data_IF_199581767869
#
_entry.id   IF_199581767869
#
_cell.length_a   1.000
_cell.length_b   1.000
_cell.length_c   1.000
_cell.angle_alpha   90.00
_cell.angle_beta   90.00
_cell.angle_gamma   90.00
#
_symmetry.space_group_name_H-M   'P 1'
#
loop_
_entity.id
_entity.type
_entity.pdbx_description
1 polymer ?
#
# COMPACT_ATOMS: atom_id res chain seq x y z
N UNK A 1 23.52 24.70 -33.84
CA UNK A 1 22.91 26.00 -34.46
C UNK A 1 22.53 26.93 -33.55
N UNK A 2 22.28 28.12 -33.93
CA UNK A 2 22.56 29.09 -32.75
C UNK A 2 21.15 29.97 -33.05
N UNK A 3 20.35 30.12 -31.80
CA UNK A 3 19.09 30.48 -31.62
C UNK A 3 18.90 31.74 -31.75
N UNK A 4 19.68 32.46 -31.55
CA UNK A 4 20.21 33.75 -31.81
C UNK A 4 19.85 34.02 -33.24
N UNK A 5 20.89 33.81 -34.07
CA UNK A 5 20.63 33.86 -35.48
C UNK A 5 19.60 32.98 -36.33
N UNK A 6 19.05 32.56 -35.74
CA UNK A 6 17.65 31.80 -36.45
C UNK A 6 16.77 32.57 -36.39
N UNK A 7 16.44 33.88 -35.24
CA UNK A 7 15.98 35.04 -35.54
C UNK A 7 15.61 35.36 -36.62
N UNK A 8 16.65 35.68 -37.40
CA UNK A 8 17.06 36.31 -38.65
C UNK A 8 16.46 35.47 -39.20
N UNK A 9 15.82 34.40 -39.66
CA UNK A 9 15.08 34.02 -40.55
C UNK A 9 13.28 34.03 -40.30
N UNK A 10 13.14 34.75 -39.46
CA UNK A 10 11.59 35.12 -38.97
C UNK A 10 10.77 35.18 -40.53
N UNK A 11 10.60 36.23 -41.28
CA UNK A 11 9.99 35.91 -42.61
C UNK A 11 10.17 34.87 -43.42
N UNK A 12 11.09 34.19 -43.27
CA UNK A 12 11.13 32.79 -43.77
C UNK A 12 10.41 31.36 -43.39
N UNK A 13 10.58 31.26 -42.23
CA UNK A 13 9.43 30.72 -41.10
C UNK A 13 8.21 30.48 -41.03
N UNK A 14 7.48 32.14 -42.06
CA UNK A 14 5.68 31.78 -41.92
C UNK A 14 5.35 30.89 -42.79
N UNK A 15 4.79 29.90 -42.54
CA UNK A 15 3.86 29.02 -44.04
C UNK A 15 2.93 29.93 -44.45
N UNK A 16 1.69 29.35 -44.60
CA UNK A 16 0.68 29.59 -45.61
C UNK A 16 -0.10 30.37 -43.83
N UNK A 17 -1.56 31.04 -44.40
CA UNK A 17 -2.15 31.57 -43.24
C UNK A 17 -3.50 30.66 -43.62
N UNK A 18 -4.36 30.85 -42.40
CA UNK A 18 -5.55 29.46 -42.62
C UNK A 18 -6.48 30.60 -41.65
N UNK A 19 -7.82 29.75 -42.00
CA UNK A 19 -9.16 30.87 -41.79
C UNK A 19 -9.27 32.28 -41.71
N UNK A 20 -9.09 32.48 -43.25
CA UNK A 20 -9.10 34.25 -43.63
C UNK A 20 -8.10 35.05 -42.88
N UNK A 21 -7.50 34.35 -42.60
CA UNK A 21 -5.88 34.97 -41.79
C UNK A 21 -6.19 35.31 -40.66
N UNK A 22 -7.23 34.53 -39.87
CA UNK A 22 -7.34 34.27 -38.58
C UNK A 22 -5.74 33.61 -37.97
N UNK A 23 -5.43 32.52 -38.89
CA UNK A 23 -4.34 31.83 -38.28
C UNK A 23 -2.99 31.41 -39.01
N UNK A 24 -2.16 31.52 -38.51
CA UNK A 24 -0.45 31.56 -39.21
C UNK A 24 -0.12 30.49 -38.81
N UNK A 25 0.59 29.30 -40.24
CA UNK A 25 1.03 28.08 -39.62
C UNK A 25 2.78 28.40 -39.88
N UNK A 26 3.52 28.34 -38.81
CA UNK A 26 5.21 28.38 -38.84
C UNK A 26 5.79 27.02 -38.85
N UNK A 27 6.55 27.22 -39.86
CA UNK A 27 7.87 26.13 -39.81
C UNK A 27 8.73 26.60 -39.37
N UNK A 28 8.96 26.61 -37.59
CA UNK A 28 10.02 26.83 -36.81
C UNK A 28 10.36 25.44 -36.17
N UNK A 29 11.73 25.82 -35.49
CA UNK A 29 12.22 24.98 -34.71
C UNK A 29 11.82 24.27 -33.36
N UNK A 30 11.27 23.36 -33.15
CA UNK A 30 10.56 22.16 -32.00
C UNK A 30 11.45 21.51 -31.03
N UNK A 31 12.47 21.69 -31.12
CA UNK A 31 13.29 20.81 -30.14
C UNK A 31 13.24 20.95 -28.57
N UNK A 32 12.80 22.05 -27.76
CA UNK A 32 12.87 22.32 -27.00
C UNK A 32 11.68 21.39 -26.38
N UNK A 33 11.05 20.13 -27.22
CA UNK A 33 10.08 19.62 -26.76
C UNK A 33 10.42 18.54 -26.32
N UNK A 34 12.06 18.06 -26.99
CA UNK A 34 12.42 17.00 -25.90
C UNK A 34 13.18 16.69 -24.56
N UNK A 35 12.61 18.25 -23.80
CA UNK A 35 12.77 18.52 -22.30
C UNK A 35 11.77 17.31 -21.75
N UNK A 36 10.45 17.52 -22.35
CA UNK A 36 9.27 16.96 -21.72
C UNK A 36 9.48 15.41 -22.35
N UNK A 37 9.95 14.86 -23.53
CA UNK A 37 10.08 13.96 -24.02
C UNK A 37 10.91 12.79 -23.31
N UNK A 38 12.08 13.28 -22.73
CA UNK A 38 13.17 12.94 -21.97
C UNK A 38 13.06 12.69 -20.24
N UNK A 39 11.96 13.62 -19.96
CA UNK A 39 11.71 13.30 -18.76
C UNK A 39 10.62 12.07 -18.68
N UNK A 40 9.84 11.77 -19.75
CA UNK A 40 8.78 10.76 -20.06
C UNK A 40 9.45 9.32 -20.40
N UNK A 41 10.81 9.26 -20.66
CA UNK A 41 11.59 8.28 -20.84
C UNK A 41 11.92 7.47 -19.54
N UNK A 42 12.32 6.33 -19.63
CA UNK A 42 12.65 5.19 -18.22
C UNK A 42 13.34 4.46 -18.38
N UNK A 43 14.35 3.71 -17.47
CA UNK A 43 15.17 2.38 -17.72
C UNK A 43 14.57 1.30 -17.84
N UNK A 44 13.39 0.99 -16.96
CA UNK A 44 12.31 0.06 -17.28
C UNK A 44 10.88 0.15 -16.65
N UNK A 45 9.99 -0.86 -16.71
CA UNK A 45 9.05 -1.09 -16.15
C UNK A 45 9.32 -2.18 -15.29
N UNK A 46 8.70 -2.15 -14.26
CA UNK A 46 8.53 -4.04 -13.44
C UNK A 46 6.80 -3.70 -12.96
N UNK A 47 6.50 -5.04 -13.09
CA UNK A 47 5.30 -5.37 -12.66
C UNK A 47 5.07 -5.60 -10.94
N UNK A 48 4.04 -4.79 -10.10
CA UNK A 48 4.19 -4.97 -8.62
C UNK A 48 2.40 -4.95 -8.55
N UNK A 49 2.16 -4.84 -7.14
CA UNK A 49 1.03 -4.34 -6.68
C UNK A 49 0.84 -3.82 -4.99
N UNK A 50 -0.69 -3.07 -4.55
CA UNK A 50 -0.41 -2.50 -3.52
C UNK A 50 -1.04 -3.49 -2.05
N UNK A 51 0.45 -4.33 -1.70
CA UNK A 51 -0.62 -5.02 -0.41
C UNK A 51 -1.47 -3.84 0.77
N UNK A 52 -2.01 -3.57 0.78
CA UNK A 52 -2.99 -2.73 1.48
C UNK A 52 -4.55 -3.48 1.51
N UNK A 53 -5.41 -3.32 2.32
CA UNK A 53 -6.06 -3.55 2.92
C UNK A 53 -7.85 -2.83 2.11
N UNK A 54 -7.49 -3.28 0.69
CA UNK A 54 -7.97 -1.99 -0.21
C UNK A 54 -9.90 -2.56 -0.99
N UNK A 55 -9.56 -3.65 -1.20
CA UNK A 55 -10.13 -4.93 -2.01
C UNK A 55 -9.82 -4.68 -3.49
N UNK A 56 -8.86 -3.73 -3.93
CA UNK A 56 -8.27 -3.41 -5.24
C UNK A 56 -7.88 -4.43 -5.71
N UNK A 57 -6.83 -5.19 -5.39
CA UNK A 57 -5.83 -6.08 -5.92
C UNK A 57 -5.50 -5.65 -7.06
N UNK A 58 -4.50 -4.08 -7.93
CA UNK A 58 -4.78 -3.99 -9.16
C UNK A 58 -2.90 -3.73 -9.45
N UNK A 59 -2.95 -4.26 -10.60
CA UNK A 59 -1.19 -4.45 -11.43
C UNK A 59 -1.20 -3.08 -11.70
N UNK A 60 0.53 -3.09 -11.40
CA UNK A 60 0.79 -1.18 -11.66
C UNK A 60 2.10 -1.99 -12.52
N UNK A 61 2.38 -0.51 -13.74
CA UNK A 61 3.72 -0.54 -14.40
C UNK A 61 4.52 0.30 -13.23
N UNK A 62 5.51 -0.33 -12.52
CA UNK A 62 6.70 0.58 -11.63
C UNK A 62 7.78 0.65 -12.24
N UNK A 63 7.56 2.61 -12.22
CA UNK A 63 8.90 2.94 -13.54
C UNK A 63 10.02 3.47 -12.59
N UNK A 64 11.13 3.07 -12.99
CA UNK A 64 12.57 3.02 -12.99
C UNK A 64 13.17 4.29 -13.89
N UNK A 65 13.66 5.19 -13.17
CA UNK A 65 14.55 6.18 -13.76
C UNK A 65 15.49 6.74 -13.06
N UNK A 66 16.73 7.00 -13.90
CA UNK A 66 18.27 6.76 -13.40
C UNK A 66 18.28 5.63 -12.23
N UNK A 67 18.11 4.80 -12.23
CA UNK A 67 18.60 3.48 -11.24
C UNK A 67 17.39 3.76 -9.80
N UNK A 68 16.62 4.66 -9.74
CA UNK A 68 15.87 5.08 -9.28
C UNK A 68 14.01 5.00 -9.52
N UNK A 69 12.93 4.70 -8.54
CA UNK A 69 11.81 4.34 -9.05
C UNK A 69 11.16 5.79 -8.57
N UNK A 70 10.50 6.42 -9.73
CA UNK A 70 10.20 7.44 -9.83
C UNK A 70 8.40 7.83 -10.25
N UNK A 71 7.66 7.04 -10.52
CA UNK A 71 6.37 6.84 -10.67
C UNK A 71 5.37 5.75 -11.16
N UNK A 72 4.17 5.21 -11.17
CA UNK A 72 3.55 4.00 -11.03
C UNK A 72 2.32 4.65 -12.43
N UNK A 73 2.57 3.64 -13.13
CA UNK A 73 0.64 4.15 -14.18
C UNK A 73 0.05 2.40 -14.03
N UNK A 74 -1.17 2.13 -14.52
CA UNK A 74 -2.04 0.93 -14.19
C UNK A 74 -1.36 0.19 -15.28
N UNK A 75 -1.29 -1.58 -14.74
CA UNK A 75 -1.06 -2.26 -16.09
C UNK A 75 -2.47 -2.58 -16.73
N UNK A 76 -2.47 -2.42 -17.75
CA UNK A 76 -3.61 -3.24 -18.43
C UNK A 76 -3.71 -4.27 -19.14
N UNK A 77 -2.75 -5.62 -18.77
CA UNK A 77 -2.94 -6.51 -19.80
C UNK A 77 -3.52 -7.79 -18.73
N UNK A 78 -4.71 -7.52 -17.90
CA UNK A 78 -5.60 -8.67 -17.69
C UNK A 78 -6.38 -9.74 -18.38
N UNK A 79 -6.39 -10.70 -18.28
CA UNK A 79 -6.72 -11.58 -18.97
C UNK A 79 -8.31 -11.29 -19.10
N UNK A 80 -8.72 -10.89 -20.79
CA UNK A 80 -9.80 -10.39 -20.97
C UNK A 80 -11.16 -11.03 -20.49
N UNK A 81 -12.03 -10.30 -20.32
CA UNK A 81 -13.16 -11.14 -19.63
C UNK A 81 -14.12 -11.35 -21.28
N UNK A 82 -15.45 -11.92 -20.96
CA UNK A 82 -16.00 -12.90 -22.11
C UNK A 82 -16.03 -11.18 -22.96
N UNK A 83 -16.56 -11.65 -24.15
CA UNK A 83 -16.92 -10.48 -25.39
C UNK A 83 -18.46 -9.60 -24.66
N UNK A 84 -19.11 -9.70 -23.89
CA UNK A 84 -20.49 -9.07 -23.69
C UNK A 84 -20.16 -8.51 -22.08
N UNK A 85 -19.10 -8.36 -21.49
CA UNK A 85 -18.18 -8.10 -20.50
C UNK A 85 -17.48 -6.69 -20.62
N UNK A 86 -17.52 -5.70 -20.37
CA UNK A 86 -15.97 -5.09 -20.34
C UNK A 86 -15.03 -5.55 -18.73
N UNK A 87 -13.54 -5.38 -19.79
CA UNK A 87 -12.83 -5.61 -19.96
C UNK A 87 -12.35 -4.89 -17.67
N UNK A 88 -11.50 -5.23 -16.92
CA UNK A 88 -11.16 -5.03 -16.01
C UNK A 88 -10.16 -3.86 -16.37
N UNK A 89 -9.50 -3.40 -16.59
CA UNK A 89 -8.43 -2.54 -17.42
C UNK A 89 -9.25 -1.18 -16.99
N UNK A 90 -8.58 0.03 -17.05
CA UNK A 90 -7.15 -0.16 -15.85
C UNK A 90 -6.88 -0.47 -14.15
N UNK A 91 -7.94 -0.71 -13.68
CA UNK A 91 -8.36 -0.77 -12.48
C UNK A 91 -8.11 1.14 -11.76
N UNK A 92 -7.10 0.37 -10.35
CA UNK A 92 -6.74 1.36 -9.92
C UNK A 92 -7.06 2.34 -9.07
N UNK A 93 -6.68 3.20 -8.48
CA UNK A 93 -7.57 4.22 -7.61
C UNK A 93 -6.22 5.42 -7.17
N UNK A 94 -6.57 6.71 -6.81
CA UNK A 94 -5.57 8.08 -6.51
C UNK A 94 -4.84 7.86 -5.47
N UNK A 95 -4.59 6.88 -4.61
CA UNK A 95 -4.19 6.15 -3.06
C UNK A 95 -3.08 5.14 -3.73
N UNK A 96 -3.59 4.23 -5.01
CA UNK A 96 -2.39 3.50 -5.37
C UNK A 96 -1.41 3.89 -6.08
N UNK A 97 -1.86 5.26 -6.73
CA UNK A 97 -1.18 6.06 -7.92
C UNK A 97 0.07 6.71 -7.30
N UNK A 98 0.32 7.20 -5.77
CA UNK A 98 1.11 8.01 -4.99
C UNK A 98 1.81 7.17 -4.07
N UNK A 99 1.98 6.03 -4.23
CA UNK A 99 2.27 4.74 -3.67
C UNK A 99 4.03 5.38 -3.39
N UNK A 100 4.86 5.79 -4.75
CA UNK A 100 6.28 5.97 -5.29
C UNK A 100 6.52 6.69 -4.30
N UNK A 101 5.86 7.64 -3.60
CA UNK A 101 6.00 8.73 -2.73
C UNK A 101 6.80 8.00 -1.49
N UNK A 102 6.10 6.94 -1.12
CA UNK A 102 6.75 6.70 -0.04
C UNK A 102 8.00 5.77 0.14
N UNK A 103 8.80 5.74 -1.22
CA UNK A 103 10.00 5.60 -0.95
C UNK A 103 11.55 5.84 -0.68
N UNK A 104 11.13 7.35 -0.59
CA UNK A 104 12.25 7.96 -0.77
C UNK A 104 12.12 9.08 -0.17
N UNK A 105 10.51 9.64 0.56
CA UNK A 105 10.17 10.54 1.74
C UNK A 105 10.61 10.85 2.99
N UNK A 106 10.19 11.63 3.56
CA UNK A 106 11.05 12.22 4.48
C UNK A 106 10.50 11.50 5.71
N UNK A 107 9.54 10.77 5.77
CA UNK A 107 8.66 9.88 6.72
C UNK A 107 9.26 8.29 6.75
N UNK A 108 10.13 8.03 5.53
CA UNK A 108 10.31 6.87 5.09
C UNK A 108 11.77 6.10 6.72
N UNK A 109 11.16 4.79 7.63
CA UNK A 109 12.16 4.29 7.81
C UNK A 109 13.26 3.60 7.35
N UNK A 110 14.69 3.95 7.81
CA UNK A 110 15.18 3.84 7.01
C UNK A 110 16.15 2.54 7.35
N UNK A 111 16.38 2.31 9.32
CA UNK A 111 17.23 1.95 10.07
C UNK A 111 16.13 1.27 10.94
N UNK A 112 16.54 -0.06 11.52
CA UNK A 112 15.82 -0.12 12.78
C UNK A 112 16.08 0.54 13.82
N UNK A 113 14.89 0.86 14.66
CA UNK A 113 14.91 2.18 15.67
C UNK A 113 14.37 0.90 17.00
N UNK A 114 14.94 1.58 17.81
CA UNK A 114 14.82 1.29 19.29
C UNK A 114 14.48 2.73 20.42
N UNK A 115 13.65 2.92 21.48
CA UNK A 115 13.33 3.44 22.36
C UNK A 115 14.71 3.54 23.00
N UNK A 116 15.14 4.93 23.00
CA UNK A 116 16.45 5.36 23.84
C UNK A 116 16.27 4.91 25.53
N UNK A 117 15.78 4.98 26.24
CA UNK A 117 15.87 4.49 27.45
C UNK A 117 15.67 3.06 27.55
N UNK A 118 15.46 2.37 26.77
CA UNK A 118 15.08 0.75 26.48
C UNK A 118 16.70 0.33 26.33
N UNK A 119 17.03 0.94 24.69
CA UNK A 119 18.49 0.93 24.70
C UNK A 119 19.43 1.19 25.49
N UNK A 120 19.75 2.12 26.51
CA UNK A 120 20.35 2.10 27.33
C UNK A 120 20.64 1.31 28.60
N UNK A 121 19.34 0.93 28.72
CA UNK A 121 18.96 -0.10 30.14
C UNK A 121 19.25 -1.58 29.26
N UNK A 122 19.18 -2.23 28.11
CA UNK A 122 19.72 -3.15 27.39
C UNK A 122 21.16 -3.36 27.39
N UNK A 123 21.99 -2.32 27.09
CA UNK A 123 23.43 -2.52 26.82
C UNK A 123 24.05 -2.44 28.24
N UNK A 124 23.22 -1.48 29.58
CA UNK A 124 23.89 -1.77 30.56
C UNK A 124 23.43 -3.03 31.68
N UNK A 125 22.23 -3.65 30.80
CA UNK A 125 22.35 -4.87 31.06
C UNK A 125 23.06 -6.03 30.75
N UNK A 126 23.19 -5.54 29.26
CA UNK A 126 24.20 -6.80 28.81
C UNK A 126 25.53 -6.74 29.13
N UNK A 127 26.07 -5.79 30.20
CA UNK A 127 27.55 -5.76 30.09
C UNK A 127 27.41 -6.42 31.74
N UNK A 128 26.49 -6.36 31.94
CA UNK A 128 26.24 -7.47 33.56
C UNK A 128 26.05 -8.75 33.33
N UNK A 129 25.17 -9.06 32.51
CA UNK A 129 25.10 -10.90 32.29
C UNK A 129 25.45 -11.23 30.75
N UNK A 130 26.10 -12.13 30.90
CA UNK A 130 26.70 -12.53 29.16
C UNK A 130 25.75 -13.08 28.39
N UNK A 131 24.28 -13.97 29.22
CA UNK A 131 23.42 -14.29 28.46
C UNK A 131 22.17 -13.39 28.26
N UNK A 132 21.87 -13.03 26.71
CA UNK A 132 20.51 -12.22 26.68
C UNK A 132 19.16 -12.20 27.45
N UNK A 133 19.21 -13.35 27.49
CA UNK A 133 17.87 -13.79 27.96
C UNK A 133 17.70 -13.28 29.68
N UNK A 134 19.26 -13.30 30.80
CA UNK A 134 19.15 -13.17 32.00
C UNK A 134 18.97 -11.62 31.93
N UNK A 135 19.93 -10.86 30.70
CA UNK A 135 19.66 -9.50 30.60
C UNK A 135 18.15 -8.82 30.42
N UNK A 136 17.81 -9.53 30.09
CA UNK A 136 16.34 -9.23 29.79
C UNK A 136 15.63 -9.12 31.03
N UNK A 137 15.48 -10.94 32.05
CA UNK A 137 15.25 -10.78 33.28
C UNK A 137 15.37 -9.66 34.17
N UNK A 138 16.31 -9.24 34.22
CA UNK A 138 17.17 -8.33 35.24
C UNK A 138 16.50 -6.82 34.91
N UNK A 139 16.50 -6.58 33.47
CA UNK A 139 15.16 -5.24 33.27
C UNK A 139 13.74 -5.66 33.41
N UNK A 140 12.94 -6.56 33.37
CA UNK A 140 11.75 -6.93 33.28
C UNK A 140 11.04 -6.74 34.72
N UNK A 141 11.96 -7.51 35.33
CA UNK A 141 11.54 -7.91 36.95
C UNK A 141 12.16 -7.10 37.53
N UNK A 142 12.59 -5.79 37.20
CA UNK A 142 12.60 -4.87 38.01
C UNK A 142 11.35 -3.80 37.84
N UNK A 143 10.58 -3.50 38.51
CA UNK A 143 9.24 -2.60 38.39
C UNK A 143 9.59 -1.26 37.88
N UNK A 144 10.64 -0.65 38.49
CA UNK A 144 11.24 0.83 37.69
C UNK A 144 11.53 0.76 36.55
N UNK A 145 12.90 -0.18 36.27
CA UNK A 145 12.99 -0.33 34.96
C UNK A 145 12.03 -0.74 34.13
N UNK A 146 10.84 -1.42 34.30
CA UNK A 146 9.95 -2.17 33.49
C UNK A 146 9.41 -0.35 33.35
N UNK A 147 8.68 0.02 34.04
CA UNK A 147 7.87 1.09 34.14
C UNK A 147 8.80 2.20 33.42
N UNK A 148 10.02 2.26 33.65
CA UNK A 148 10.80 3.35 32.71
C UNK A 148 10.66 3.83 31.50
N UNK A 149 10.76 2.37 30.72
CA UNK A 149 10.56 2.24 29.03
C UNK A 149 9.35 2.53 28.18
N UNK A 150 8.38 1.84 29.59
CA UNK A 150 7.05 1.96 28.92
C UNK A 150 6.20 2.91 29.08
N UNK A 151 6.51 4.24 30.00
CA UNK A 151 5.84 5.69 29.95
C UNK A 151 6.91 6.03 28.93
N UNK A 152 7.76 5.84 28.36
CA UNK A 152 7.98 6.51 27.17
C UNK A 152 7.47 6.15 26.00
N UNK A 153 6.85 5.12 25.76
CA UNK A 153 5.79 4.99 24.47
C UNK A 153 5.21 6.52 24.02
N UNK A 154 5.30 6.33 22.63
CA UNK A 154 4.44 7.70 22.41
C UNK A 154 5.02 9.11 22.75
N UNK A 155 6.33 9.19 23.51
CA UNK A 155 6.87 10.32 23.80
C UNK A 155 8.37 10.52 23.14
N UNK A 156 8.32 10.55 21.80
CA UNK A 156 9.96 10.76 21.24
C UNK A 156 11.35 9.90 21.83
N UNK A 157 12.19 10.40 21.31
CA UNK A 157 13.62 9.82 21.92
C UNK A 157 13.72 7.95 20.87
N UNK A 158 13.24 8.27 19.81
CA UNK A 158 14.04 6.60 19.13
C UNK A 158 14.95 7.36 18.77
N UNK A 159 16.49 6.34 18.82
CA UNK A 159 17.49 6.14 18.36
C UNK A 159 17.73 4.87 17.27
N UNK A 160 18.92 5.31 16.53
CA UNK A 160 19.52 4.19 15.67
C UNK A 160 19.72 3.03 16.36
N UNK A 161 19.53 1.82 15.55
CA UNK A 161 20.64 0.64 16.08
C UNK A 161 20.57 -0.20 15.43
N UNK A 162 20.89 -1.25 15.38
CA UNK A 162 21.42 -2.50 14.13
C UNK A 162 20.50 -3.73 14.42
N UNK A 163 20.07 -4.39 13.44
CA UNK A 163 19.57 -5.38 13.33
C UNK A 163 20.22 -7.00 13.89
N UNK A 164 21.53 -6.96 14.32
CA UNK A 164 22.24 -7.52 15.26
C UNK A 164 21.37 -7.39 16.78
N UNK A 165 21.07 -5.91 17.05
CA UNK A 165 20.82 -6.14 18.78
C UNK A 165 19.44 -5.85 18.73
N UNK A 166 18.53 -5.34 17.70
CA UNK A 166 17.26 -5.71 18.01
C UNK A 166 16.86 -7.33 17.69
N UNK A 167 17.24 -7.85 16.99
CA UNK A 167 17.25 -9.58 16.91
C UNK A 167 17.52 -10.38 17.92
N UNK A 168 18.89 -10.04 18.68
CA UNK A 168 19.01 -10.61 20.29
C UNK A 168 18.18 -10.29 21.52
N UNK A 169 17.57 -9.03 21.37
CA UNK A 169 16.60 -7.97 22.12
C UNK A 169 15.77 -8.76 22.32
N UNK A 170 14.82 -8.61 20.88
CA UNK A 170 13.44 -9.79 20.92
C UNK A 170 13.36 -10.92 20.96
N UNK A 171 14.56 -12.03 20.41
CA UNK A 171 14.56 -13.09 20.89
C UNK A 171 15.21 -13.64 22.33
N UNK A 172 15.79 -12.77 22.98
CA UNK A 172 15.91 -13.05 24.47
C UNK A 172 14.52 -12.69 24.88
N UNK A 173 13.73 -11.15 24.91
CA UNK A 173 12.22 -11.23 25.45
C UNK A 173 11.28 -12.50 25.09
N UNK A 174 11.45 -12.92 24.23
CA UNK A 174 10.30 -14.32 23.42
C UNK A 174 10.68 -15.20 24.31
N UNK A 175 12.30 -15.46 24.24
CA UNK A 175 12.75 -17.13 25.06
C UNK A 175 11.94 -16.86 26.51
N UNK A 176 12.19 -15.33 27.53
CA UNK A 176 11.90 -15.24 28.48
C UNK A 176 10.70 -15.42 29.30
N UNK A 177 9.67 -14.85 28.03
CA UNK A 177 8.23 -14.71 28.52
C UNK A 177 7.93 -16.61 27.82
N UNK A 178 7.94 -17.07 26.55
CA UNK A 178 7.92 -18.37 26.50
C UNK A 178 7.95 -19.07 27.69
N UNK A 179 9.59 -19.10 28.26
CA UNK A 179 10.22 -20.13 29.58
C UNK A 179 9.17 -19.71 30.64
N UNK A 180 8.93 -18.34 31.33
CA UNK A 180 8.37 -18.32 32.60
C UNK A 180 6.89 -17.68 32.75
N UNK A 181 6.13 -17.46 31.40
CA UNK A 181 4.56 -17.55 31.62
C UNK A 181 4.14 -18.89 30.50
N UNK A 182 4.73 -19.21 29.45
CA UNK A 182 4.13 -19.88 28.53
C UNK A 182 4.22 -19.33 26.93
N UNK A 183 3.77 -20.24 26.27
CA UNK A 183 4.43 -19.33 24.70
C UNK A 183 3.04 -18.56 24.30
N UNK A 184 1.77 -18.85 24.59
CA UNK A 184 0.39 -17.87 24.28
C UNK A 184 0.55 -16.84 24.93
N UNK A 185 1.52 -16.55 25.56
CA UNK A 185 1.84 -14.62 26.23
C UNK A 185 2.56 -14.25 25.05
N UNK A 186 2.90 -14.60 24.10
CA UNK A 186 4.01 -14.17 22.79
C UNK A 186 2.51 -13.95 21.58
N UNK A 187 2.53 -12.85 21.75
CA UNK A 187 1.09 -12.46 19.97
C UNK A 187 1.83 -11.62 19.06
N UNK A 188 1.09 -11.99 18.21
CA UNK A 188 1.48 -11.29 16.65
C UNK A 188 0.27 -10.63 16.07
N UNK A 189 -0.12 -9.40 15.82
CA UNK A 189 -1.60 -9.22 15.20
C UNK A 189 -1.07 -8.62 13.73
N UNK A 190 -1.53 -9.61 12.47
CA UNK A 190 -0.75 -9.32 11.06
C UNK A 190 -2.58 -9.34 10.34
N UNK A 191 -3.43 -8.84 9.63
CA UNK A 191 -4.33 -8.80 9.52
C UNK A 191 -3.67 -9.09 7.89
N UNK A 192 -5.46 -9.63 7.46
CA UNK A 192 -6.09 -9.32 5.57
C UNK A 192 -4.61 -10.34 5.01
N UNK A 193 -4.65 -11.70 4.82
CA UNK A 193 -3.33 -12.33 3.82
C UNK A 193 -3.36 -12.04 2.52
N UNK A 194 -4.58 -11.57 2.22
CA UNK A 194 -4.99 -11.71 0.76
C UNK A 194 -3.98 -10.48 0.05
N UNK A 195 -3.99 -10.10 0.58
CA UNK A 195 -3.32 -8.34 -0.15
C UNK A 195 -1.35 -8.59 -0.07
N UNK A 196 -0.90 -9.49 0.81
CA UNK A 196 0.54 -9.97 0.95
C UNK A 196 0.48 -11.21 1.61
N UNK A 197 0.51 -12.03 0.50
CA UNK A 197 0.52 -13.53 1.65
C UNK A 197 1.48 -14.04 2.40
N UNK A 198 2.86 -14.03 1.42
CA UNK A 198 4.28 -14.42 2.35
C UNK A 198 4.29 -13.49 3.41
N UNK A 199 4.07 -11.81 3.07
CA UNK A 199 4.41 -11.04 4.13
C UNK A 199 3.80 -11.20 5.27
N UNK A 200 2.09 -11.45 5.23
CA UNK A 200 1.75 -12.39 6.05
C UNK A 200 2.08 -13.72 7.27
N UNK A 201 2.44 -14.41 6.36
CA UNK A 201 2.78 -16.04 6.55
C UNK A 201 3.81 -15.44 7.53
N UNK A 202 5.30 -14.48 7.25
CA UNK A 202 5.73 -14.65 8.04
C UNK A 202 6.72 -14.57 9.24
N UNK A 203 5.47 -13.90 9.87
CA UNK A 203 5.26 -13.62 11.17
C UNK A 203 4.54 -14.64 11.64
N UNK A 204 3.25 -14.82 10.96
CA UNK A 204 2.31 -15.82 11.75
C UNK A 204 2.83 -17.80 11.58
N UNK A 205 4.16 -17.78 11.23
CA UNK A 205 4.47 -19.04 10.70
C UNK A 205 5.65 -19.09 11.88
N UNK A 206 6.23 -17.84 12.28
CA UNK A 206 7.15 -17.39 13.49
C UNK A 206 6.25 -18.15 14.88
N UNK A 207 5.38 -17.22 14.90
CA UNK A 207 4.74 -17.17 16.31
C UNK A 207 3.79 -18.99 16.27
N UNK A 208 3.48 -19.42 15.24
CA UNK A 208 2.71 -20.89 15.30
C UNK A 208 3.89 -21.61 15.89
N UNK A 209 5.26 -21.55 15.31
CA UNK A 209 6.11 -22.57 15.33
C UNK A 209 6.95 -22.60 17.03
N UNK A 210 6.58 -20.88 17.48
CA UNK A 210 6.91 -21.25 18.90
C UNK A 210 5.89 -21.52 19.89
N UNK A 211 4.44 -21.58 19.59
CA UNK A 211 3.30 -21.78 20.37
C UNK A 211 2.25 -20.31 20.34
N UNK A 212 3.08 -19.34 19.66
CA UNK A 212 2.69 -18.24 19.96
C UNK A 212 1.15 -17.76 19.57
N UNK A 213 0.48 -16.67 19.81
CA UNK A 213 -0.82 -16.81 19.20
C UNK A 213 -0.71 -15.38 18.21
N UNK A 214 -1.93 -16.12 16.95
CA UNK A 214 -2.22 -15.43 15.89
C UNK A 214 -3.40 -14.54 16.22
N UNK A 215 -3.01 -13.12 16.05
CA UNK A 215 -5.21 -12.50 16.55
C UNK A 215 -6.16 -12.34 15.07
N UNK A 216 -7.10 -12.90 15.54
CA UNK A 216 -7.74 -12.65 14.31
C UNK A 216 -8.07 -11.06 13.86
N UNK A 217 -8.88 -10.77 12.93
CA UNK A 217 -8.90 -9.80 11.69
C UNK A 217 -10.15 -9.26 11.56
N UNK A 218 -10.91 -10.42 11.03
CA UNK A 218 -11.98 -10.10 10.63
C UNK A 218 -13.53 -9.77 10.93
N UNK A 219 -13.68 -10.25 11.84
CA UNK A 219 -14.43 -10.23 13.75
C UNK A 219 -14.02 -8.69 13.83
N UNK A 220 -12.67 -8.35 14.28
CA UNK A 220 -12.39 -7.50 14.83
C UNK A 220 -12.39 -6.33 13.98
N UNK A 221 -12.21 -6.39 12.83
CA UNK A 221 -12.25 -4.88 12.15
C UNK A 221 -14.15 -4.64 11.55
N UNK A 222 -15.13 -5.62 12.02
CA UNK A 222 -15.93 -5.46 11.86
C UNK A 222 -16.86 -6.01 10.48
N UNK A 223 -15.46 -6.22 9.54
CA UNK A 223 -15.80 -6.73 8.82
C UNK A 223 -16.35 -7.63 8.08
N UNK A 224 -16.72 -8.78 8.98
CA UNK A 224 -17.17 -10.05 9.26
C UNK A 224 -18.39 -9.98 9.38
N UNK A 225 -19.49 -9.89 8.32
CA UNK A 225 -21.14 -10.18 8.55
C UNK A 225 -21.59 -10.71 9.18
N UNK A 226 -21.80 -11.28 10.42
CA UNK A 226 -22.15 -12.41 11.26
C UNK A 226 -23.53 -12.96 10.96
N UNK A 227 -24.01 -12.44 10.44
CA UNK A 227 -25.49 -12.64 9.02
C UNK A 227 -25.08 -13.90 8.51
N UNK A 228 -23.72 -13.59 8.20
CA UNK A 228 -23.45 -14.87 6.28
C UNK A 228 -23.27 -16.77 7.39
N UNK A 229 -22.61 -16.40 8.52
CA UNK A 229 -22.69 -17.81 9.14
C UNK A 229 -23.46 -18.47 9.81
N UNK A 230 -24.27 -17.59 10.01
CA UNK A 230 -26.04 -17.77 10.67
C UNK A 230 -26.90 -18.08 9.48
N UNK A 231 -26.82 -17.44 8.18
CA UNK A 231 -27.59 -17.82 7.10
C UNK A 231 -27.17 -18.79 6.36
N UNK A 232 -25.42 -19.10 6.23
CA UNK A 232 -24.84 -20.18 5.02
C UNK A 232 -23.93 -20.97 5.87
N UNK A 233 -23.03 -20.81 6.91
CA UNK A 233 -22.38 -21.77 7.80
C UNK A 233 -21.04 -20.96 6.87
N UNK A 234 -20.75 -19.77 6.00
CA UNK A 234 -20.17 -19.20 5.25
C UNK A 234 -19.37 -18.06 6.11
N UNK A 235 -18.00 -18.07 6.21
CA UNK A 235 -17.48 -16.65 6.46
C UNK A 235 -17.90 -15.63 5.85
N UNK A 236 -17.81 -15.51 4.33
CA UNK A 236 -18.44 -14.70 3.09
C UNK A 236 -17.80 -14.92 1.99
N UNK A 237 -18.65 -15.49 1.20
CA UNK A 237 -18.29 -15.44 -0.36
C UNK A 237 -19.72 -14.76 -0.73
N UNK A 238 -19.03 -13.86 -2.03
CA UNK A 238 -19.46 -12.95 -2.61
C UNK A 238 -19.14 -12.61 -4.40
N UNK A 239 -20.27 -12.50 -5.08
CA UNK A 239 -20.02 -12.07 -6.62
C UNK A 239 -18.79 -11.36 -6.52
N UNK A 240 -18.25 -11.42 -7.79
CA UNK A 240 -16.80 -10.53 -8.38
C UNK A 240 -18.27 -9.27 -9.31
N UNK A 241 -16.93 -8.38 -8.94
CA UNK A 241 -17.44 -6.88 -9.74
C UNK A 241 -17.69 -6.80 -11.27
N UNK A 242 -17.76 -8.10 -12.02
CA UNK A 242 -18.05 -8.43 -13.38
C UNK A 242 -19.45 -8.74 -13.31
N UNK A 243 -19.67 -9.95 -12.65
CA UNK A 243 -20.88 -9.90 -12.13
C UNK A 243 -22.18 -9.34 -11.98
N UNK A 244 -21.64 -7.65 -11.68
CA UNK A 244 -22.67 -6.81 -11.76
C UNK A 244 -23.11 -6.51 -12.69
N UNK A 245 -22.55 -6.78 -14.04
CA UNK A 245 -22.85 -6.57 -15.07
C UNK A 245 -23.96 -7.45 -15.61
N UNK A 246 -23.93 -8.48 -15.21
CA UNK A 246 -25.02 -9.59 -15.61
C UNK A 246 -26.38 -9.20 -14.34
N UNK A 247 -26.38 -8.72 -13.66
CA UNK A 247 -27.32 -7.83 -13.00
C UNK A 247 -28.37 -6.97 -14.11
N UNK A 248 -30.08 -7.12 -13.56
CA UNK A 248 -30.68 -6.29 -14.43
C UNK A 248 -31.37 -4.77 -13.23
N UNK A 249 -30.94 -5.84 -12.19
CA UNK A 249 -31.58 -4.35 -10.97
C UNK A 249 -30.48 -4.68 -9.99
N UNK A 250 -29.62 -3.47 -9.40
CA UNK A 250 -29.05 -3.27 -8.11
C UNK A 250 -29.16 -2.14 -7.47
N UNK A 251 -28.91 -2.53 -6.44
CA UNK A 251 -29.27 -1.62 -4.92
C UNK A 251 -27.91 -1.24 -4.09
N UNK A 252 -27.14 -0.43 -4.06
CA UNK A 252 -26.48 0.19 -3.53
C UNK A 252 -26.37 0.28 -2.13
N UNK A 253 -26.36 -0.73 -1.11
CA UNK A 253 -26.73 -0.11 0.23
C UNK A 253 -25.88 0.05 1.10
N UNK A 254 -25.61 0.98 1.82
CA UNK A 254 -24.34 1.71 3.01
C UNK A 254 -23.24 1.31 2.22
N UNK A 255 -23.40 1.28 1.22
CA UNK A 255 -21.80 0.61 0.02
C UNK A 255 -21.47 2.20 -0.84
N UNK A 256 -20.77 3.04 -0.45
CA UNK A 256 -20.01 3.96 -1.03
C UNK A 256 -19.12 3.77 -2.30
N UNK A 257 -19.82 2.82 -3.89
CA UNK A 257 -18.85 2.09 -4.85
C UNK A 257 -17.57 3.15 -5.13
N UNK A 258 -17.84 4.26 -5.58
CA UNK A 258 -16.87 4.95 -6.14
C UNK A 258 -15.55 5.40 -5.72
N UNK A 259 -16.07 5.72 -3.91
CA UNK A 259 -14.86 5.72 -3.20
C UNK A 259 -14.63 4.82 -2.82
N UNK A 260 -15.29 3.34 -2.51
CA UNK A 260 -14.47 2.45 -1.55
C UNK A 260 -13.89 1.61 -2.12
N UNK A 261 -14.61 1.18 -3.68
CA UNK A 261 -14.77 0.19 -4.78
C UNK A 261 -14.39 0.93 -6.17
N UNK A 262 -13.38 1.97 -6.43
CA UNK A 262 -12.75 3.04 -7.14
C UNK A 262 -12.65 2.25 -8.54
N UNK A 263 -11.79 1.08 -8.72
CA UNK A 263 -11.18 -0.02 -9.18
C UNK A 263 -12.39 -0.69 -9.98
N UNK A 264 -13.68 -0.64 -9.72
CA UNK A 264 -14.56 -1.52 -10.18
C UNK A 264 -15.84 -1.05 -10.33
N UNK A 265 -15.45 0.34 -9.61
CA UNK A 265 -17.45 1.40 -10.04
C UNK A 265 -17.56 1.32 -11.46
N UNK A 266 -16.15 1.35 -12.54
CA UNK A 266 -16.98 1.15 -14.06
C UNK A 266 -18.21 0.03 -14.22
N UNK A 267 -18.16 -0.59 -13.40
CA UNK A 267 -18.97 -2.25 -13.77
C UNK A 267 -20.02 -1.89 -13.61
N UNK A 268 -20.54 -1.14 -12.16
CA UNK A 268 -21.90 -0.22 -11.53
C UNK A 268 -22.32 1.04 -12.27
N UNK A 269 -21.54 1.54 -13.28
CA UNK A 269 -21.62 2.74 -14.04
C UNK A 269 -22.09 1.67 -15.50
N UNK A 270 -21.47 1.67 -16.00
CA UNK A 270 -21.32 1.18 -17.73
C UNK A 270 -22.71 0.11 -17.76
N UNK A 271 -23.07 -0.70 -16.54
CA UNK A 271 -24.28 -1.79 -16.33
C UNK A 271 -25.72 -0.91 -16.80
N UNK A 272 -25.08 0.10 -16.73
CA UNK A 272 -26.70 1.19 -16.47
C UNK A 272 -27.52 1.62 -18.28
N UNK A 273 -25.89 1.55 -19.09
CA UNK A 273 -26.06 1.57 -20.56
C UNK A 273 -26.91 -0.13 -21.11
N UNK A 274 -26.77 -0.81 -20.49
CA UNK A 274 -27.47 -2.21 -20.66
C UNK A 274 -28.97 -2.45 -20.28
N UNK A 275 -29.46 -1.36 -19.72
CA UNK A 275 -30.31 -0.71 -18.80
C UNK A 275 -31.17 -1.19 -17.69
N UNK A 276 -29.53 -1.36 -17.33
CA UNK A 276 -29.85 -1.96 -15.73
C UNK A 276 -29.82 -0.62 -14.79
N UNK A 277 -31.26 -1.26 -13.70
CA UNK A 277 -31.60 0.05 -12.72
C UNK A 277 -30.65 -0.13 -11.78
N UNK A 278 -29.70 0.75 -11.02
CA UNK A 278 -29.37 1.28 -9.96
C UNK A 278 -29.95 2.49 -9.02
N UNK A 279 -30.53 1.76 -7.34
CA UNK A 279 -30.61 2.45 -6.53
C UNK A 279 -29.70 2.51 -5.60
N UNK A 280 -29.79 3.30 -4.90
CA UNK A 280 -28.50 4.44 -4.28
C UNK A 280 -29.43 4.49 -2.57
N UNK A 281 -28.68 3.70 -1.43
CA UNK A 281 -29.57 3.91 -0.32
C UNK A 281 -28.49 4.27 0.83
N UNK A 282 -28.26 5.22 0.99
CA UNK A 282 -27.34 6.26 2.12
C UNK A 282 -28.04 7.74 2.72
N UNK A 283 -27.64 7.55 4.46
CA UNK A 283 -28.41 8.26 4.84
C UNK A 283 -27.51 9.65 5.14
N UNK A 284 -26.75 9.84 4.24
CA UNK A 284 -25.59 11.69 4.07
C UNK A 284 -25.97 12.75 2.82
N UNK A 285 -27.07 12.24 1.74
CA UNK A 285 -26.99 12.63 0.51
C UNK A 285 -28.94 13.05 0.94
N UNK A 286 -29.17 13.84 1.68
CA UNK A 286 -30.82 14.16 1.54
C UNK A 286 -30.34 15.83 1.17
#
# INVERSE_FOLDING_TARGET
MSKFLDRFRYFKQKGETFADGHGQLLNTNRDWEDGYRQRWQHDKIVRSTHGVNCTGSCSWKIYVKNGLVTWETQQTDYPRTRPDLPNHEPRGCPRGASYSWYLYSANRLKYPMMRKRLMKMWREAKALHSDPVEAWASIIEDADKAKSFKQARGRGGFVRSSWQEVNELIAASNVYTIKNYGPDRVAGFSPIPAMSMVSYASGARYLSLIGGTCLSFYDWYCDLPPASPQTWGEQTDVPESADWYNSSYIIAWGSNVPQTRTPDAHFFTEVRYKGTKNCCRHTRLR
#
